data_IF_294319343443
#
_entry.id   IF_294319343443
#
_cell.length_a   1.000
_cell.length_b   1.000
_cell.length_c   1.000
_cell.angle_alpha   90.00
_cell.angle_beta   90.00
_cell.angle_gamma   90.00
#
_symmetry.space_group_name_H-M   'P 1'
#
loop_
_entity.id
_entity.type
_entity.pdbx_description
1 polymer ?
#
# COMPACT_ATOMS: atom_id res chain seq x y z
N UNK A 1 69.26 12.93 -1.81
CA UNK A 1 68.05 12.62 -2.03
C UNK A 1 67.09 11.96 -0.72
N UNK A 2 66.47 12.62 -0.51
CA UNK A 2 65.19 11.72 0.35
C UNK A 2 64.46 10.30 0.14
N UNK A 3 64.52 9.43 1.15
CA UNK A 3 64.25 8.15 0.54
C UNK A 3 62.91 8.54 1.13
N UNK A 4 61.72 7.84 -0.11
CA UNK A 4 59.81 8.20 -0.04
C UNK A 4 59.66 7.14 1.29
N UNK A 5 59.15 7.43 2.63
CA UNK A 5 58.31 7.02 3.70
C UNK A 5 57.21 6.49 3.34
N UNK A 6 56.18 7.00 2.43
CA UNK A 6 54.86 6.72 1.36
C UNK A 6 54.63 5.10 1.17
N UNK A 7 55.90 4.34 1.43
CA UNK A 7 55.43 2.75 0.77
C UNK A 7 55.07 1.61 1.82
N UNK A 8 55.49 2.26 3.54
CA UNK A 8 55.08 1.39 4.04
C UNK A 8 53.72 1.05 5.09
N UNK A 9 53.00 2.61 4.59
CA UNK A 9 51.32 2.58 5.27
C UNK A 9 50.80 2.28 4.42
N UNK A 10 50.75 1.85 3.37
CA UNK A 10 49.68 1.38 2.44
C UNK A 10 49.38 -0.25 3.07
N UNK A 11 50.73 -0.95 3.31
CA UNK A 11 51.17 -2.42 2.97
C UNK A 11 50.26 -2.91 4.33
N UNK A 12 50.31 -2.03 5.36
CA UNK A 12 49.51 -2.20 6.79
C UNK A 12 48.11 -2.21 6.78
N UNK A 13 47.31 -0.93 5.62
CA UNK A 13 46.20 -0.88 5.84
C UNK A 13 45.33 -1.68 5.02
N UNK A 14 46.04 -2.39 3.68
CA UNK A 14 45.46 -3.25 2.89
C UNK A 14 45.24 -4.62 3.50
N UNK A 15 46.31 -5.02 4.61
CA UNK A 15 46.31 -6.75 5.83
C UNK A 15 44.83 -6.19 6.71
N UNK A 16 44.83 -5.06 7.38
CA UNK A 16 43.94 -4.41 7.98
C UNK A 16 43.03 -4.68 7.32
N UNK A 17 42.55 -3.87 6.29
CA UNK A 17 41.41 -4.07 5.37
C UNK A 17 40.82 -5.74 5.07
N UNK A 18 41.82 -6.24 4.82
CA UNK A 18 41.64 -8.28 4.35
C UNK A 18 41.45 -8.50 6.29
N UNK A 19 42.11 -8.13 7.36
CA UNK A 19 41.92 -9.34 8.56
C UNK A 19 40.19 -8.48 8.96
N UNK A 20 40.12 -6.89 8.37
CA UNK A 20 38.15 -6.74 8.76
C UNK A 20 37.32 -7.31 8.43
N UNK A 21 37.63 -7.87 6.53
CA UNK A 21 36.94 -8.47 5.46
C UNK A 21 36.69 -9.82 6.20
N UNK A 22 38.18 -10.33 5.99
CA UNK A 22 38.08 -12.02 6.83
C UNK A 22 37.13 -11.90 8.16
N UNK A 23 37.81 -11.20 9.12
CA UNK A 23 36.64 -11.48 10.39
C UNK A 23 35.50 -11.40 10.12
N UNK A 24 34.47 -10.40 9.23
CA UNK A 24 33.55 -10.20 8.65
C UNK A 24 33.12 -11.69 7.87
N UNK A 25 33.89 -11.76 7.34
CA UNK A 25 33.19 -13.34 6.35
C UNK A 25 33.07 -14.56 7.31
N UNK A 26 34.45 -15.22 8.23
CA UNK A 26 34.19 -15.70 8.97
C UNK A 26 33.16 -15.78 10.15
N UNK A 27 32.84 -14.73 10.45
CA UNK A 27 31.25 -14.11 11.62
C UNK A 27 30.38 -14.79 11.22
N UNK A 28 30.15 -14.42 9.98
CA UNK A 28 28.66 -14.94 9.22
C UNK A 28 28.40 -16.74 8.84
N UNK A 29 29.64 -17.80 8.98
CA UNK A 29 29.56 -18.90 9.41
C UNK A 29 29.55 -19.22 10.66
N UNK A 30 29.60 -19.17 11.72
CA UNK A 30 29.69 -18.76 13.25
C UNK A 30 27.90 -18.44 13.57
N UNK A 31 27.15 -17.49 12.98
CA UNK A 31 25.80 -17.58 13.15
C UNK A 31 24.69 -18.34 12.57
N UNK A 32 25.23 -19.06 11.52
CA UNK A 32 24.20 -20.07 11.41
C UNK A 32 23.88 -21.64 11.73
N UNK A 33 24.62 -21.47 12.70
CA UNK A 33 24.52 -22.96 13.32
C UNK A 33 24.47 -22.47 15.37
N UNK A 34 23.23 -21.88 15.91
CA UNK A 34 22.44 -22.59 16.97
C UNK A 34 21.78 -21.44 17.56
N UNK A 35 20.26 -22.51 17.41
CA UNK A 35 19.25 -22.33 17.86
C UNK A 35 19.27 -23.55 19.32
N UNK A 36 19.42 -23.01 20.47
CA UNK A 36 18.61 -23.89 21.41
C UNK A 36 18.98 -23.61 22.80
N UNK A 37 18.52 -23.17 23.69
CA UNK A 37 17.80 -23.56 24.95
C UNK A 37 18.20 -22.47 25.98
N UNK A 38 17.40 -21.95 26.51
CA UNK A 38 16.64 -22.15 27.94
C UNK A 38 18.01 -21.48 28.60
N UNK A 39 17.74 -19.95 29.54
CA UNK A 39 18.50 -19.71 30.94
C UNK A 39 17.10 -18.94 31.52
N UNK A 40 16.80 -19.86 32.97
CA UNK A 40 15.64 -19.88 34.17
C UNK A 40 16.72 -19.36 35.14
N UNK A 41 16.31 -17.88 35.23
CA UNK A 41 17.08 -17.18 37.04
C UNK A 41 16.75 -17.64 37.88
N UNK A 42 17.90 -17.53 38.82
CA UNK A 42 17.45 -17.64 40.03
C UNK A 42 18.76 -17.73 41.08
N UNK A 43 19.52 -16.97 42.14
CA UNK A 43 20.31 -17.35 43.34
C UNK A 43 21.02 -16.80 44.06
N UNK A 44 20.73 -15.67 44.72
CA UNK A 44 21.84 -14.57 45.31
C UNK A 44 22.43 -15.33 46.21
N UNK A 45 23.86 -15.04 46.41
CA UNK A 45 24.76 -15.16 47.55
C UNK A 45 25.97 -14.58 47.71
N UNK A 46 25.90 -13.51 48.66
CA UNK A 46 27.12 -12.67 48.89
C UNK A 46 27.59 -13.06 49.72
N UNK A 47 29.39 -12.89 49.50
CA UNK A 47 29.82 -12.81 50.90
C UNK A 47 30.89 -12.38 51.44
N UNK A 48 30.90 -11.20 52.35
CA UNK A 48 32.14 -10.57 52.71
C UNK A 48 33.38 -10.42 52.19
N UNK A 49 33.81 -9.11 53.13
CA UNK A 49 35.41 -8.57 52.75
C UNK A 49 36.01 -9.20 53.34
N UNK A 50 37.34 -9.49 53.32
CA UNK A 50 38.41 -9.32 53.88
C UNK A 50 40.06 -9.02 53.10
N UNK A 51 40.89 -8.87 53.28
CA UNK A 51 42.34 -9.39 52.89
C UNK A 51 43.19 -8.31 52.13
N UNK A 52 43.61 -7.19 52.47
CA UNK A 52 45.07 -6.27 51.79
C UNK A 52 46.06 -7.75 51.91
N UNK A 53 46.05 -7.49 50.37
CA UNK A 53 47.25 -9.33 50.05
C UNK A 53 47.61 -8.70 48.71
N UNK A 54 48.96 -8.37 48.67
CA UNK A 54 50.08 -7.86 47.41
C UNK A 54 49.71 -8.54 46.24
N UNK A 55 49.65 -8.12 45.07
CA UNK A 55 49.28 -9.06 43.85
C UNK A 55 50.29 -9.55 43.47
N UNK A 56 50.22 -11.00 42.96
CA UNK A 56 52.01 -11.89 42.94
C UNK A 56 51.38 -11.43 41.54
N UNK A 57 52.67 -11.65 40.67
CA UNK A 57 53.01 -11.79 39.15
C UNK A 57 52.47 -12.74 38.41
N UNK A 58 51.76 -13.83 39.07
CA UNK A 58 50.70 -14.67 38.14
C UNK A 58 49.41 -13.63 38.17
N UNK A 59 49.24 -12.81 38.69
CA UNK A 59 47.81 -11.46 38.78
C UNK A 59 47.82 -10.50 37.97
N UNK A 60 49.07 -10.07 37.94
CA UNK A 60 49.49 -9.22 37.02
C UNK A 60 49.23 -9.84 35.74
N UNK A 61 49.76 -11.14 35.22
CA UNK A 61 49.90 -12.00 33.88
C UNK A 61 48.75 -12.24 33.79
N UNK A 62 47.75 -12.19 34.41
CA UNK A 62 45.76 -12.65 34.42
C UNK A 62 45.36 -11.42 34.20
N UNK A 63 45.63 -10.36 34.52
CA UNK A 63 45.13 -8.73 33.83
C UNK A 63 45.89 -8.45 32.85
N UNK A 64 47.09 -9.16 31.94
CA UNK A 64 47.51 -8.90 31.04
C UNK A 64 47.11 -9.83 29.76
N UNK A 65 46.40 -10.68 30.57
CA UNK A 65 45.77 -11.87 29.51
C UNK A 65 43.91 -11.77 29.21
N UNK A 66 43.63 -10.74 29.76
CA UNK A 66 42.40 -9.89 29.81
C UNK A 66 42.35 -9.62 28.22
N UNK A 67 41.04 -10.47 27.20
CA UNK A 67 41.40 -9.96 25.72
C UNK A 67 40.64 -8.29 25.78
N UNK A 68 41.81 -7.77 25.22
CA UNK A 68 41.48 -6.11 25.04
C UNK A 68 40.07 -6.06 24.30
N UNK A 69 39.42 -4.99 24.95
CA UNK A 69 38.04 -4.85 24.91
C UNK A 69 38.04 -4.41 23.33
N UNK A 70 37.11 -4.87 22.58
CA UNK A 70 37.13 -4.93 20.97
C UNK A 70 37.28 -3.47 20.31
N UNK A 71 38.28 -2.71 20.00
CA UNK A 71 38.89 -1.68 19.65
C UNK A 71 37.68 -1.21 18.56
N UNK A 72 37.43 -0.24 19.32
CA UNK A 72 36.13 0.42 18.34
C UNK A 72 36.49 1.30 17.13
N UNK A 73 36.41 1.00 15.57
CA UNK A 73 37.09 1.63 14.82
C UNK A 73 37.06 2.67 14.46
N UNK A 74 37.64 3.61 14.22
CA UNK A 74 37.24 5.31 13.51
C UNK A 74 36.43 4.99 12.10
N UNK A 75 36.16 6.32 11.81
CA UNK A 75 35.95 6.56 10.63
C UNK A 75 36.76 6.85 9.64
N UNK A 76 38.16 7.12 9.52
CA UNK A 76 39.03 6.98 8.68
C UNK A 76 39.64 5.44 8.36
N UNK A 77 39.10 4.13 9.52
CA UNK A 77 39.71 2.95 9.33
C UNK A 77 38.54 2.54 8.48
N UNK A 78 37.16 2.57 8.32
CA UNK A 78 36.37 1.91 7.69
C UNK A 78 36.67 2.51 6.12
N UNK A 79 37.05 4.47 5.51
CA UNK A 79 37.26 4.46 4.60
C UNK A 79 38.24 3.54 3.84
N UNK A 80 39.42 3.68 4.58
CA UNK A 80 39.99 2.65 3.76
C UNK A 80 39.71 1.33 3.38
N UNK A 81 39.20 0.65 4.01
CA UNK A 81 38.44 -0.57 4.11
C UNK A 81 37.57 -0.68 2.81
N UNK A 82 37.14 0.20 3.16
CA UNK A 82 36.09 0.68 1.87
C UNK A 82 36.70 0.91 0.70
N UNK A 83 37.78 2.24 0.37
CA UNK A 83 38.50 1.98 -0.67
C UNK A 83 39.36 0.83 -1.12
N UNK A 84 39.66 -0.36 -0.43
CA UNK A 84 40.66 -1.25 -0.79
C UNK A 84 39.76 -2.47 -0.80
N UNK A 85 38.18 -2.62 -0.72
CA UNK A 85 37.24 -3.60 -1.33
C UNK A 85 37.49 -3.32 -3.21
N UNK A 86 37.87 -2.01 -3.46
CA UNK A 86 37.64 -1.89 -4.96
C UNK A 86 38.64 -2.58 -5.81
N UNK A 87 39.73 -2.36 -5.21
CA UNK A 87 40.90 -3.24 -5.53
C UNK A 87 41.16 -4.89 -5.24
N UNK A 88 40.09 -5.89 -4.61
CA UNK A 88 40.41 -6.83 -4.30
C UNK A 88 39.85 -7.18 -6.00
N UNK A 89 40.43 -8.80 -5.92
CA UNK A 89 40.43 -9.67 -7.41
C UNK A 89 38.66 -10.39 -6.71
N UNK A 90 38.08 -9.98 -5.89
CA UNK A 90 36.97 -10.91 -5.87
C UNK A 90 35.48 -10.55 -6.63
N UNK A 91 34.79 -11.77 -6.98
CA UNK A 91 33.42 -11.95 -7.66
C UNK A 91 32.63 -10.70 -7.25
N UNK A 92 31.75 -10.00 -8.21
CA UNK A 92 30.89 -9.08 -8.31
C UNK A 92 30.08 -8.74 -6.87
N UNK A 93 29.06 -10.41 -6.79
CA UNK A 93 28.54 -10.74 -5.65
C UNK A 93 28.99 -10.33 -4.16
N UNK A 94 30.38 -11.33 -3.78
CA UNK A 94 31.05 -11.23 -2.92
C UNK A 94 31.42 -9.39 -2.41
N UNK A 95 31.49 -8.70 -3.04
CA UNK A 95 32.14 -7.13 -2.94
C UNK A 95 31.25 -6.41 -2.52
N UNK A 96 29.92 -6.45 -3.50
CA UNK A 96 28.29 -6.22 -2.62
C UNK A 96 28.21 -6.74 -1.33
N UNK A 97 28.61 -7.71 -0.86
CA UNK A 97 28.32 -8.27 0.61
C UNK A 97 28.58 -7.59 1.08
N UNK A 98 30.40 -7.55 1.21
CA UNK A 98 31.59 -6.86 1.97
C UNK A 98 30.70 -5.68 1.92
N UNK A 99 30.66 -4.62 0.58
CA UNK A 99 30.26 -3.25 1.24
C UNK A 99 28.98 -3.04 1.97
N UNK A 100 28.05 -3.79 1.70
CA UNK A 100 26.92 -3.73 2.62
C UNK A 100 27.32 -3.92 4.08
N UNK A 101 28.01 -4.72 4.33
CA UNK A 101 28.08 -5.04 5.56
C UNK A 101 29.62 -3.95 6.41
N UNK A 102 29.94 -3.52 5.40
CA UNK A 102 31.03 -2.34 6.12
C UNK A 102 30.33 -1.43 6.20
N UNK A 103 29.86 -0.51 5.18
CA UNK A 103 28.46 0.07 5.10
C UNK A 103 27.61 0.25 6.83
N UNK A 104 27.28 -1.23 6.95
CA UNK A 104 26.24 -1.24 8.13
C UNK A 104 27.20 -0.77 9.03
N UNK A 105 28.18 -1.01 9.46
CA UNK A 105 29.15 -1.04 10.46
C UNK A 105 29.87 0.68 10.76
N UNK A 106 30.25 1.14 9.82
CA UNK A 106 30.68 1.89 9.34
C UNK A 106 29.13 3.29 9.98
N UNK A 107 28.37 2.80 9.32
CA UNK A 107 27.04 4.02 9.83
C UNK A 107 26.87 4.13 11.16
N UNK A 108 26.92 3.07 11.96
CA UNK A 108 27.06 3.12 13.35
C UNK A 108 27.94 4.33 14.00
N UNK A 109 29.18 4.34 13.39
CA UNK A 109 30.04 5.19 13.92
C UNK A 109 29.93 6.91 13.69
N UNK A 110 29.62 6.66 12.08
CA UNK A 110 29.43 8.02 11.16
C UNK A 110 28.71 7.52 9.43
N UNK A 111 27.70 7.93 10.41
CA UNK A 111 26.84 8.07 8.98
C UNK A 111 26.49 9.03 7.54
N UNK A 112 27.17 9.82 7.99
CA UNK A 112 27.69 10.78 7.08
C UNK A 112 28.49 10.46 6.07
N UNK A 113 29.67 9.68 6.56
CA UNK A 113 31.02 8.93 5.86
C UNK A 113 30.47 8.17 5.33
N UNK A 114 29.81 7.19 5.50
CA UNK A 114 29.09 5.87 4.90
C UNK A 114 28.28 5.95 3.70
N UNK A 115 27.14 7.27 4.63
CA UNK A 115 26.44 7.86 2.99
C UNK A 115 27.13 8.24 1.68
N UNK A 116 27.85 9.29 2.54
CA UNK A 116 28.82 9.44 1.35
C UNK A 116 29.64 8.55 0.35
N UNK A 117 30.28 7.56 1.20
CA UNK A 117 31.03 6.90 0.41
C UNK A 117 30.13 5.49 -0.51
N UNK A 118 28.64 5.71 0.19
CA UNK A 118 27.49 4.39 -0.87
C UNK A 118 27.40 5.19 -1.80
N UNK A 119 26.88 6.77 -2.04
CA UNK A 119 26.67 7.63 -3.20
C UNK A 119 27.78 8.04 -4.33
N UNK A 120 29.02 7.92 -3.65
CA UNK A 120 30.53 8.70 -4.21
C UNK A 120 30.75 7.59 -5.44
N UNK A 121 30.21 6.28 -5.35
CA UNK A 121 30.68 5.37 -5.74
C UNK A 121 29.50 4.18 -6.76
N UNK A 122 30.80 4.53 -7.74
CA UNK A 122 29.60 3.77 -9.07
C UNK A 122 29.83 2.84 -9.07
N UNK A 123 28.77 1.85 -8.88
CA UNK A 123 28.83 0.54 -8.48
C UNK A 123 29.08 -0.29 -10.09
N UNK A 124 30.37 -1.10 -9.97
CA UNK A 124 30.76 -1.68 -11.19
C UNK A 124 30.34 -2.66 -11.26
N UNK A 125 29.28 -3.43 -10.58
CA UNK A 125 28.60 -4.62 -11.07
C UNK A 125 27.75 -5.47 -12.21
N UNK A 126 27.62 -4.34 -13.04
CA UNK A 126 27.25 -4.45 -13.99
C UNK A 126 25.22 -4.74 -13.95
N UNK A 127 24.90 -5.41 -15.21
CA UNK A 127 23.22 -6.24 -15.65
C UNK A 127 22.90 -6.35 -14.33
N UNK A 128 23.34 -6.65 -12.82
CA UNK A 128 22.71 -7.63 -11.54
C UNK A 128 21.61 -6.71 -10.58
N UNK A 129 21.40 -5.63 -11.68
CA UNK A 129 20.06 -5.12 -10.99
C UNK A 129 20.22 -4.45 -9.72
N UNK A 130 20.99 -4.38 -8.60
CA UNK A 130 20.62 -3.76 -7.56
C UNK A 130 21.02 -2.51 -7.40
N UNK A 131 22.38 -1.97 -8.14
CA UNK A 131 22.99 -0.55 -8.00
C UNK A 131 23.12 -0.12 -6.65
N UNK A 132 23.03 1.30 -6.50
CA UNK A 132 22.76 1.73 -5.41
C UNK A 132 21.51 1.56 -3.98
N UNK A 133 20.46 1.22 -4.45
CA UNK A 133 19.67 0.69 -3.84
C UNK A 133 19.91 -0.32 -3.45
N UNK A 134 20.83 -1.34 -3.60
CA UNK A 134 21.07 -2.04 -2.90
C UNK A 134 22.22 -2.24 -1.63
N UNK A 135 23.27 -1.09 -1.92
CA UNK A 135 23.85 -0.57 -0.72
C UNK A 135 23.25 0.05 0.51
N UNK A 136 22.15 0.67 -0.16
CA UNK A 136 21.26 1.42 0.74
C UNK A 136 20.53 0.65 1.78
N UNK A 137 20.33 -0.71 1.82
CA UNK A 137 20.09 -1.93 2.60
C UNK A 137 21.20 -1.60 4.20
N UNK A 138 21.98 -1.37 3.76
CA UNK A 138 23.19 -1.45 5.26
C UNK A 138 22.48 -0.10 5.93
N UNK A 139 22.03 1.17 5.28
CA UNK A 139 21.33 1.80 6.37
C UNK A 139 20.29 1.33 7.14
N UNK A 140 19.75 0.49 6.78
CA UNK A 140 18.27 0.33 7.54
C UNK A 140 17.97 0.40 9.13
N UNK A 141 18.99 -0.02 9.77
CA UNK A 141 18.76 0.17 11.24
C UNK A 141 19.19 1.30 12.05
N UNK A 142 20.18 1.96 11.05
CA UNK A 142 20.57 3.09 11.53
C UNK A 142 19.78 4.34 10.97
N UNK A 143 18.73 4.37 10.13
CA UNK A 143 17.80 4.97 9.97
C UNK A 143 16.84 4.84 11.06
N UNK A 144 16.44 4.04 11.45
CA UNK A 144 15.41 3.68 12.34
C UNK A 144 16.00 4.31 13.51
N UNK A 145 17.36 3.66 14.16
CA UNK A 145 17.78 4.20 15.48
C UNK A 145 17.47 6.15 15.86
N UNK A 146 18.03 6.46 14.44
CA UNK A 146 18.42 8.05 14.40
C UNK A 146 17.45 8.65 13.41
N UNK A 147 15.75 8.76 13.32
CA UNK A 147 15.25 9.06 12.40
C UNK A 147 15.52 10.32 11.74
N UNK A 148 15.84 11.44 12.84
CA UNK A 148 15.56 12.65 12.50
C UNK A 148 17.01 13.05 11.67
N UNK A 149 18.02 12.78 12.56
CA UNK A 149 19.21 13.15 12.32
C UNK A 149 19.49 12.55 10.48
N UNK A 150 18.94 11.29 10.64
CA UNK A 150 19.40 10.67 9.45
C UNK A 150 18.59 11.50 8.25
N UNK A 151 16.95 11.64 8.73
CA UNK A 151 16.43 12.52 7.95
C UNK A 151 17.26 14.05 7.05
N UNK A 152 18.13 14.75 8.59
CA UNK A 152 18.33 16.28 7.81
C UNK A 152 19.34 16.30 7.22
N UNK A 153 20.12 14.83 7.62
CA UNK A 153 21.46 14.74 6.92
C UNK A 153 20.81 14.19 4.98
N UNK A 154 19.94 13.49 4.82
CA UNK A 154 19.63 13.02 3.45
C UNK A 154 19.23 14.47 2.67
N UNK A 155 18.23 15.63 3.87
CA UNK A 155 18.02 16.46 2.92
C UNK A 155 19.01 17.68 3.02
N UNK A 156 20.02 17.52 3.64
CA UNK A 156 20.99 18.66 3.48
C UNK A 156 21.75 19.16 1.94
N UNK A 157 21.34 18.32 0.84
CA UNK A 157 21.57 18.92 -0.19
C UNK A 157 23.16 18.30 -0.56
N UNK A 158 23.73 17.58 0.07
CA UNK A 158 24.80 16.82 -0.37
C UNK A 158 25.02 15.77 -1.03
N UNK A 159 24.12 14.89 -1.22
CA UNK A 159 23.99 13.86 -2.02
C UNK A 159 22.87 14.21 -3.32
N UNK A 160 22.94 15.00 -3.91
CA UNK A 160 21.98 15.71 -4.98
C UNK A 160 20.98 14.58 -5.38
N UNK A 161 20.83 13.60 -6.84
CA UNK A 161 19.99 13.08 -6.94
C UNK A 161 19.43 11.84 -6.11
N UNK A 162 21.31 11.65 -5.40
CA UNK A 162 21.29 10.18 -4.81
C UNK A 162 19.66 10.29 -3.69
N UNK A 163 19.76 11.62 -2.77
CA UNK A 163 18.98 12.23 -2.29
C UNK A 163 17.03 11.01 -2.10
N UNK A 164 16.37 11.11 -3.06
CA UNK A 164 15.62 10.47 -3.57
C UNK A 164 15.65 9.33 -3.09
N UNK A 165 16.54 8.24 -3.82
CA UNK A 165 17.02 7.44 -3.09
C UNK A 165 16.78 6.76 -1.79
N UNK A 166 17.33 7.82 -1.20
CA UNK A 166 18.13 7.64 0.21
C UNK A 166 16.41 7.98 0.88
N UNK A 167 15.72 8.78 0.55
CA UNK A 167 14.64 9.36 1.03
C UNK A 167 13.38 8.20 0.90
N UNK A 168 13.36 7.63 0.39
CA UNK A 168 12.61 6.22 -0.21
C UNK A 168 13.14 5.06 0.83
N UNK A 169 14.41 5.11 1.13
CA UNK A 169 14.91 3.69 1.77
C UNK A 169 14.56 4.09 3.21
N UNK A 170 15.01 5.12 3.89
CA UNK A 170 14.49 5.73 5.13
C UNK A 170 13.67 5.61 5.53
N UNK A 171 12.13 5.77 4.83
CA UNK A 171 10.80 5.90 4.86
C UNK A 171 10.45 4.95 5.29
N UNK A 172 10.69 3.67 4.39
CA UNK A 172 10.47 1.90 4.58
C UNK A 172 11.33 1.89 5.78
N UNK A 173 12.57 1.74 6.00
CA UNK A 173 13.02 1.58 7.44
C UNK A 173 12.42 2.06 8.70
N UNK A 174 11.95 3.37 8.99
CA UNK A 174 11.51 3.84 9.88
C UNK A 174 10.06 4.09 10.26
N UNK A 175 9.52 3.54 8.73
CA UNK A 175 7.82 3.24 9.28
C UNK A 175 6.93 2.65 10.21
N UNK A 176 7.97 1.51 10.71
CA UNK A 176 7.33 0.82 11.71
C UNK A 176 7.57 1.14 13.13
N UNK A 177 8.52 1.88 13.33
CA UNK A 177 9.45 2.68 14.99
C UNK A 177 8.12 3.68 14.81
N UNK A 178 8.72 5.02 13.49
CA UNK A 178 7.83 6.06 14.04
C UNK A 178 6.66 6.28 12.74
N UNK A 179 5.82 5.68 12.52
CA UNK A 179 5.12 6.21 11.10
C UNK A 179 4.92 7.43 11.26
N UNK A 180 4.20 8.36 12.43
CA UNK A 180 3.71 9.77 12.24
C UNK A 180 4.95 10.61 11.64
N UNK A 181 6.16 10.13 11.78
CA UNK A 181 7.49 11.11 11.68
C UNK A 181 7.60 10.63 10.23
N UNK A 182 7.22 9.26 9.83
CA UNK A 182 7.42 9.55 8.01
C UNK A 182 6.25 9.93 7.90
N UNK A 183 5.31 10.30 8.45
CA UNK A 183 4.03 10.75 7.69
C UNK A 183 4.01 12.56 7.78
N UNK A 184 5.09 13.12 8.32
CA UNK A 184 5.41 14.57 8.25
C UNK A 184 5.73 14.61 6.96
N UNK A 185 6.74 13.66 6.46
CA UNK A 185 8.06 13.75 5.19
C UNK A 185 7.22 13.48 4.31
N UNK A 186 5.73 13.08 4.26
CA UNK A 186 5.26 12.29 3.24
C UNK A 186 5.58 12.97 1.76
N UNK A 187 5.24 14.38 1.75
CA UNK A 187 5.57 15.76 0.93
C UNK A 187 6.98 15.65 0.45
N UNK A 188 7.85 15.42 0.82
CA UNK A 188 9.50 15.28 0.69
C UNK A 188 9.67 14.17 0.09
N UNK A 189 8.86 12.68 0.25
CA UNK A 189 9.46 11.55 -0.30
C UNK A 189 8.92 11.66 -1.80
N UNK A 190 9.68 11.18 -3.30
CA UNK A 190 9.27 10.80 -4.25
C UNK A 190 8.12 10.22 -4.36
N UNK A 191 6.61 10.51 -5.37
CA UNK A 191 5.40 9.93 -5.39
C UNK A 191 5.52 8.67 -5.33
N UNK A 192 6.25 8.11 -6.12
CA UNK A 192 6.44 6.52 -6.46
C UNK A 192 6.19 5.92 -5.51
N UNK A 193 7.20 6.50 -4.44
CA UNK A 193 7.93 5.71 -3.01
C UNK A 193 6.66 6.22 -1.76
N UNK A 194 6.02 7.23 -1.99
CA UNK A 194 4.91 7.54 -1.04
C UNK A 194 4.11 6.68 -1.31
N UNK A 195 3.54 5.93 -2.41
CA UNK A 195 2.68 4.73 -2.58
C UNK A 195 3.08 3.54 -2.03
N UNK A 196 4.31 3.40 -2.27
CA UNK A 196 4.53 1.94 -1.48
C UNK A 196 4.93 1.94 0.00
N UNK A 197 5.30 3.20 0.20
CA UNK A 197 4.82 3.42 2.13
C UNK A 197 4.26 3.60 2.71
N UNK A 198 2.93 4.18 2.18
CA UNK A 198 1.78 4.78 2.50
C UNK A 198 0.91 3.58 3.11
N UNK A 199 0.99 2.11 2.56
CA UNK A 199 0.09 1.68 3.19
C UNK A 199 0.68 1.02 4.84
N UNK A 200 2.27 0.66 4.63
CA UNK A 200 2.85 0.43 5.53
C UNK A 200 2.87 1.33 7.15
N UNK A 201 2.57 2.83 6.62
CA UNK A 201 2.24 3.93 7.78
C UNK A 201 0.87 3.49 8.19
N UNK A 202 0.13 3.12 7.41
CA UNK A 202 -1.62 2.42 7.73
C UNK A 202 -1.43 1.90 8.67
N UNK A 203 -0.82 0.68 8.18
CA UNK A 203 -0.53 -0.75 8.60
C UNK A 203 -0.25 -0.17 10.53
N UNK A 204 0.85 0.41 10.71
CA UNK A 204 1.49 0.58 11.71
C UNK A 204 0.56 1.43 12.53
N UNK A 205 0.24 2.46 11.82
CA UNK A 205 -1.23 3.39 12.65
C UNK A 205 -2.22 2.31 12.99
N UNK A 206 -2.43 1.87 12.53
CA UNK A 206 -3.81 0.54 12.74
C UNK A 206 -3.33 -0.71 14.40
N UNK A 207 -2.30 -0.26 14.24
CA UNK A 207 -1.65 -1.12 15.54
C UNK A 207 -1.54 -0.37 16.56
N UNK A 208 -1.61 1.14 17.08
CA UNK A 208 -1.86 2.02 17.78
C UNK A 208 -2.59 3.10 17.26
N UNK A 209 -4.29 2.79 17.84
CA UNK A 209 -5.58 3.70 17.02
C UNK A 209 -5.36 5.01 17.82
N UNK A 210 -4.56 5.42 19.06
CA UNK A 210 -4.24 6.42 19.25
C UNK A 210 -3.68 7.68 18.43
N UNK A 211 -2.76 6.75 17.53
CA UNK A 211 -2.17 7.88 16.63
C UNK A 211 -3.11 7.92 15.23
N UNK A 212 -4.55 7.55 15.36
CA UNK A 212 -5.09 7.95 14.03
C UNK A 212 -5.31 9.53 14.01
N UNK A 213 -6.22 10.00 15.30
CA UNK A 213 -5.78 11.53 15.11
C UNK A 213 -4.52 12.42 14.72
N UNK A 214 -3.64 12.45 15.40
CA UNK A 214 -2.74 12.84 14.76
C UNK A 214 -2.19 12.48 13.42
N UNK A 215 -2.41 11.33 12.87
CA UNK A 215 -2.03 10.63 11.42
C UNK A 215 -2.82 11.56 10.42
N UNK A 216 -4.20 11.60 10.50
CA UNK A 216 -5.36 12.67 9.66
C UNK A 216 -4.91 13.80 9.68
N UNK A 217 -4.62 14.73 10.88
CA UNK A 217 -4.42 16.43 10.84
C UNK A 217 -2.65 15.86 9.89
N UNK A 218 -2.10 15.42 10.22
CA UNK A 218 -0.87 15.09 9.20
C UNK A 218 -0.60 15.24 7.66
N UNK A 219 -2.35 14.12 7.10
CA UNK A 219 -2.69 14.05 6.12
C UNK A 219 -2.57 15.44 5.32
N UNK A 220 -3.88 15.97 5.79
CA UNK A 220 -4.39 17.90 5.76
C UNK A 220 -2.82 18.86 5.26
N UNK A 221 -1.82 18.33 5.74
CA UNK A 221 -0.44 19.55 5.51
C UNK A 221 -0.13 18.92 3.80
N UNK A 222 -1.02 17.77 2.96
CA UNK A 222 -0.54 17.55 1.87
C UNK A 222 -0.99 18.46 0.63
N UNK A 223 -0.33 18.87 0.04
CA UNK A 223 -0.63 19.32 -1.61
C UNK A 223 -2.05 19.30 -1.63
N UNK A 224 -3.37 19.55 -1.85
CA UNK A 224 -4.42 19.16 -2.27
C UNK A 224 -4.70 18.55 -3.55
N UNK A 225 -3.91 17.89 -4.36
CA UNK A 225 -4.17 16.63 -5.28
C UNK A 225 -4.65 15.80 -5.35
N UNK A 226 -4.99 14.83 -6.85
CA UNK A 226 -5.43 13.73 -6.82
C UNK A 226 -5.19 12.62 -5.59
N UNK A 227 -3.87 12.77 -6.06
CA UNK A 227 -2.84 12.16 -4.41
C UNK A 227 -3.33 12.41 -3.53
N UNK A 228 -3.23 13.21 -2.64
CA UNK A 228 -3.78 13.49 -1.32
C UNK A 228 -5.24 13.16 -1.11
N UNK A 229 -6.38 12.91 -2.21
CA UNK A 229 -7.34 12.58 -2.44
C UNK A 229 -7.65 10.94 -2.01
N UNK A 230 -6.71 9.96 -2.88
CA UNK A 230 -6.34 8.77 -3.15
C UNK A 230 -6.19 8.45 -1.87
N UNK A 231 -5.20 9.13 -1.07
CA UNK A 231 -4.00 9.03 0.09
C UNK A 231 -5.11 9.08 1.46
N UNK A 232 -5.86 9.96 1.59
CA UNK A 232 -6.91 9.94 2.39
C UNK A 232 -8.17 9.37 2.38
N UNK A 233 -8.72 8.83 0.84
CA UNK A 233 -9.83 7.87 1.17
C UNK A 233 -9.31 6.39 1.17
N UNK A 234 -8.11 6.05 0.90
CA UNK A 234 -7.14 4.61 1.63
C UNK A 234 -6.74 4.26 3.10
N UNK A 235 -6.43 5.56 3.57
CA UNK A 235 -6.51 5.47 5.31
C UNK A 235 -7.64 5.63 5.83
N UNK A 236 -8.79 5.72 5.72
CA UNK A 236 -10.09 5.98 6.01
C UNK A 236 -10.30 4.91 6.10
N UNK A 237 -10.65 4.25 4.50
CA UNK A 237 -10.89 3.01 4.41
C UNK A 237 -10.60 1.94 5.38
N UNK A 238 -9.12 2.25 5.41
CA UNK A 238 -8.59 1.13 6.55
C UNK A 238 -8.57 1.04 8.43
N UNK A 239 -8.68 2.67 8.66
CA UNK A 239 -8.36 3.22 10.11
C UNK A 239 -9.59 3.51 10.25
N UNK A 240 -10.95 3.55 9.80
CA UNK A 240 -12.18 4.11 10.16
C UNK A 240 -12.31 5.58 10.39
N UNK A 241 -13.90 6.02 11.50
CA UNK A 241 -13.62 7.31 11.14
C UNK A 241 -13.80 7.86 12.82
N UNK A 242 -13.41 9.13 12.91
CA UNK A 242 -12.98 9.42 14.50
C UNK A 242 -13.88 10.11 15.39
N UNK A 243 -15.12 9.57 14.96
CA UNK A 243 -16.11 9.98 15.91
C UNK A 243 -17.36 9.69 14.90
N UNK A 244 -18.70 9.83 15.70
CA UNK A 244 -20.14 9.58 15.36
C UNK A 244 -20.23 10.62 14.03
N UNK A 245 -21.67 9.64 13.15
CA UNK A 245 -21.82 10.63 12.08
C UNK A 245 -22.33 12.00 12.24
N UNK A 246 -22.69 12.46 12.97
CA UNK A 246 -23.15 13.58 13.92
C UNK A 246 -22.02 14.42 13.72
N UNK A 247 -20.85 13.98 14.70
CA UNK A 247 -19.75 14.83 14.74
C UNK A 247 -19.49 15.39 13.81
N UNK A 248 -19.53 14.26 13.05
CA UNK A 248 -18.71 14.42 11.39
C UNK A 248 -18.96 15.19 10.92
N UNK A 249 -20.38 15.21 10.36
CA UNK A 249 -21.06 16.23 9.83
C UNK A 249 -20.89 17.70 10.42
N UNK A 250 -21.42 17.63 11.39
CA UNK A 250 -20.84 19.01 12.22
C UNK A 250 -19.37 19.83 12.24
N UNK A 251 -18.65 18.89 11.92
CA UNK A 251 -17.02 19.28 11.84
C UNK A 251 -16.81 19.72 10.72
N UNK A 252 -17.73 19.18 9.98
CA UNK A 252 -17.77 19.07 8.03
C UNK A 252 -18.30 20.57 7.81
N UNK A 253 -19.69 20.76 8.18
CA UNK A 253 -20.43 22.03 8.04
C UNK A 253 -19.28 23.36 8.70
N UNK A 254 -19.11 23.08 9.56
CA UNK A 254 -18.06 24.42 10.50
C UNK A 254 -16.50 24.64 9.77
N UNK A 255 -16.25 23.30 8.98
CA UNK A 255 -14.77 23.33 8.70
C UNK A 255 -14.97 24.64 7.68
N UNK A 256 -14.07 25.57 7.09
CA UNK A 256 -13.51 26.63 6.25
C UNK A 256 -12.32 25.66 5.61
N UNK A 257 -11.54 25.08 5.75
CA UNK A 257 -10.31 24.34 5.08
C UNK A 257 -10.65 22.92 4.09
N UNK A 258 -10.33 23.11 3.20
CA UNK A 258 -10.80 22.24 2.04
C UNK A 258 -9.74 20.64 2.04
N UNK A 259 -9.17 21.19 2.64
CA UNK A 259 -7.98 19.62 2.86
C UNK A 259 -8.99 19.14 4.37
N UNK A 260 -9.59 19.86 5.13
CA UNK A 260 -10.52 19.01 6.44
C UNK A 260 -11.27 18.55 6.06
N UNK A 261 -12.12 19.15 5.47
CA UNK A 261 -13.31 19.14 4.58
C UNK A 261 -13.39 17.56 3.44
N UNK A 262 -11.57 17.37 2.69
CA UNK A 262 -11.91 16.16 1.83
C UNK A 262 -11.55 14.86 3.19
N UNK A 263 -10.91 15.18 4.26
CA UNK A 263 -10.85 13.70 5.65
C UNK A 263 -12.27 13.37 5.58
N UNK A 264 -13.23 14.98 6.45
CA UNK A 264 -14.24 14.44 7.13
C UNK A 264 -15.40 14.27 6.22
N UNK A 265 -15.05 14.08 4.44
CA UNK A 265 -16.19 13.70 3.50
C UNK A 265 -15.81 11.99 3.80
N UNK A 266 -14.59 11.69 3.47
CA UNK A 266 -13.99 10.29 3.58
C UNK A 266 -14.57 9.49 5.16
N UNK A 267 -14.57 10.29 6.22
CA UNK A 267 -15.02 9.72 7.43
C UNK A 267 -16.29 9.44 7.45
N UNK A 268 -16.99 10.54 6.96
CA UNK A 268 -18.83 10.42 6.58
C UNK A 268 -18.81 9.10 5.82
N UNK A 269 -18.39 9.19 4.63
CA UNK A 269 -18.64 7.97 3.95
C UNK A 269 -18.39 6.28 4.78
N UNK A 270 -16.98 6.56 5.56
CA UNK A 270 -17.28 5.44 6.35
C UNK A 270 -17.89 4.90 7.60
N UNK A 271 -18.47 6.25 8.29
CA UNK A 271 -19.51 6.02 9.54
C UNK A 271 -20.98 5.59 8.93
N UNK A 272 -20.65 5.42 7.38
CA UNK A 272 -22.52 5.13 7.12
C UNK A 272 -22.05 4.02 6.31
N UNK A 273 -21.12 3.10 6.40
CA UNK A 273 -20.21 2.01 5.19
C UNK A 273 -21.50 0.90 5.60
N UNK A 274 -21.92 0.66 6.72
CA UNK A 274 -22.59 -0.51 7.09
C UNK A 274 -24.27 -0.25 7.43
N UNK A 275 -24.47 1.16 7.07
CA UNK A 275 -25.69 1.79 7.30
C UNK A 275 -27.13 1.55 6.58
N UNK A 276 -28.10 1.17 6.94
CA UNK A 276 -29.24 1.43 6.02
C UNK A 276 -29.94 2.16 5.50
N UNK A 277 -30.22 1.93 4.11
CA UNK A 277 -30.45 2.82 3.12
C UNK A 277 -31.64 4.13 3.96
N UNK A 278 -32.05 4.41 4.78
CA UNK A 278 -33.15 4.78 5.52
C UNK A 278 -32.06 5.82 6.41
N UNK A 279 -31.07 5.05 6.51
CA UNK A 279 -30.39 5.90 7.33
C UNK A 279 -29.26 6.63 6.67
N UNK A 280 -28.94 5.75 5.70
CA UNK A 280 -28.15 7.01 4.77
C UNK A 280 -28.85 7.90 4.18
N UNK A 281 -29.77 7.59 3.85
CA UNK A 281 -30.92 9.24 3.19
C UNK A 281 -30.78 10.05 4.42
N UNK A 282 -31.36 9.54 5.53
CA UNK A 282 -31.93 10.60 6.72
C UNK A 282 -30.59 11.64 7.12
N UNK A 283 -29.67 10.58 6.73
CA UNK A 283 -27.92 11.82 6.96
C UNK A 283 -27.76 12.53 6.05
N UNK A 284 -27.92 12.51 4.71
CA UNK A 284 -28.06 13.12 3.43
C UNK A 284 -28.58 14.24 3.30
N UNK A 285 -29.77 14.13 3.66
CA UNK A 285 -30.60 15.11 3.74
C UNK A 285 -30.42 16.54 4.79
N UNK A 286 -29.63 16.44 6.02
CA UNK A 286 -29.30 17.22 7.13
C UNK A 286 -28.63 17.83 6.34
N UNK A 287 -27.45 17.19 5.26
CA UNK A 287 -26.34 18.24 4.43
C UNK A 287 -27.28 19.44 3.05
N UNK A 288 -26.14 20.71 3.34
CA UNK A 288 -26.84 20.86 2.31
C UNK A 288 -26.55 20.40 0.89
N UNK A 289 -27.71 20.90 -0.18
CA UNK A 289 -27.97 20.27 -1.74
C UNK A 289 -26.79 19.65 -2.16
N UNK A 290 -25.40 20.85 -1.89
CA UNK A 290 -24.28 21.04 -3.47
C UNK A 290 -23.28 20.04 -2.28
N UNK A 291 -23.26 19.46 -1.21
CA UNK A 291 -22.87 18.46 -0.73
C UNK A 291 -22.94 16.85 -0.82
N UNK A 292 -24.05 17.20 -0.76
CA UNK A 292 -24.98 15.35 -0.66
C UNK A 292 -24.30 14.37 -2.34
N UNK A 293 -23.96 14.83 -2.95
CA UNK A 293 -23.15 14.66 -4.38
C UNK A 293 -21.74 13.94 -3.88
N UNK A 294 -21.05 15.20 -3.24
CA UNK A 294 -19.28 14.48 -3.07
C UNK A 294 -20.05 13.48 -1.75
N UNK A 295 -20.73 13.46 -0.82
CA UNK A 295 -20.63 12.72 0.03
C UNK A 295 -21.21 11.38 -0.05
N UNK A 296 -22.06 10.77 -1.03
CA UNK A 296 -22.07 9.56 -1.94
C UNK A 296 -21.34 9.27 -3.11
N UNK A 297 -20.52 9.91 -3.45
CA UNK A 297 -19.14 9.56 -3.78
C UNK A 297 -18.59 8.61 -3.06
N UNK A 298 -18.17 9.78 -1.89
CA UNK A 298 -17.21 9.04 -0.93
C UNK A 298 -18.37 7.81 -0.23
N UNK A 299 -19.20 8.12 0.23
CA UNK A 299 -20.24 6.19 0.74
C UNK A 299 -19.92 4.98 -0.78
N UNK A 300 -19.65 5.38 -1.69
CA UNK A 300 -20.15 4.49 -3.13
C UNK A 300 -18.88 3.59 -2.78
N UNK A 301 -17.33 4.15 -2.19
CA UNK A 301 -16.06 4.07 -2.11
C UNK A 301 -16.13 3.14 -0.92
N UNK A 302 -16.84 3.63 0.46
CA UNK A 302 -16.59 3.01 1.43
C UNK A 302 -17.42 2.19 2.13
N UNK A 303 -18.81 2.01 1.49
CA UNK A 303 -19.69 0.95 1.63
C UNK A 303 -19.49 -0.72 1.75
N UNK A 304 -20.14 -1.16 2.33
CA UNK A 304 -19.66 -2.83 2.56
C UNK A 304 -20.20 -2.90 0.38
N UNK A 305 -19.01 -4.04 -0.06
CA UNK A 305 -19.12 -3.86 -1.76
C UNK A 305 -20.37 -5.31 -1.09
N UNK A 306 -21.65 -5.28 -2.03
CA UNK A 306 -22.75 -6.46 -2.20
C UNK A 306 -23.77 -6.40 -0.68
N UNK A 307 -23.72 -5.00 -0.07
CA UNK A 307 -24.53 -5.48 1.63
C UNK A 307 -25.96 -5.01 1.31
N UNK A 308 -26.81 -5.09 1.89
CA UNK A 308 -27.99 -4.72 1.61
C UNK A 308 -28.83 -3.52 0.62
N UNK A 309 -27.91 -2.75 1.37
CA UNK A 309 -28.17 -1.16 1.02
C UNK A 309 -27.77 -1.14 -0.54
N UNK A 310 -26.92 -1.51 -0.99
CA UNK A 310 -26.67 -1.42 -2.42
C UNK A 310 -27.68 -0.87 -3.45
N UNK A 311 -28.46 -1.37 -4.09
CA UNK A 311 -29.60 -1.02 -4.81
C UNK A 311 -30.05 0.44 -4.38
N UNK A 312 -30.34 0.96 -3.47
CA UNK A 312 -30.81 1.84 -2.93
C UNK A 312 -29.48 3.42 -2.84
N UNK A 313 -28.69 2.75 -2.23
CA UNK A 313 -27.43 3.69 -2.56
C UNK A 313 -26.99 4.01 -4.23
N UNK A 314 -27.04 2.70 -4.90
CA UNK A 314 -26.85 2.76 -6.17
C UNK A 314 -28.28 4.02 -7.06
N UNK A 315 -29.35 3.91 -6.59
CA UNK A 315 -30.33 5.16 -7.15
C UNK A 315 -30.11 6.30 -6.49
N UNK A 316 -29.36 6.07 -5.21
CA UNK A 316 -29.26 7.88 -4.64
C UNK A 316 -27.83 8.46 -5.86
N UNK A 317 -27.05 7.72 -5.71
CA UNK A 317 -26.05 8.09 -6.92
C UNK A 317 -26.14 8.48 -8.31
N UNK A 318 -26.98 7.83 -8.68
CA UNK A 318 -28.13 8.34 -9.85
C UNK A 318 -28.06 8.95 -10.14
N UNK A 319 -29.58 9.02 -9.27
CA UNK A 319 -30.32 10.65 -9.05
C UNK A 319 -29.86 11.63 -8.25
N UNK A 320 -28.36 11.51 -8.02
CA UNK A 320 -27.60 12.97 -7.85
C UNK A 320 -26.64 13.34 -9.26
N UNK A 321 -26.98 12.50 -10.07
CA UNK A 321 -25.95 13.00 -11.07
C UNK A 321 -24.57 12.29 -11.09
N UNK A 322 -24.04 11.37 -9.77
CA UNK A 322 -22.25 11.53 -9.22
C UNK A 322 -21.97 10.15 -9.78
N UNK A 323 -22.77 9.13 -10.80
CA UNK A 323 -22.88 7.74 -11.28
C UNK A 323 -21.25 8.00 -11.90
N UNK A 324 -21.39 8.97 -12.98
CA UNK A 324 -19.99 8.79 -13.76
C UNK A 324 -18.71 8.85 -13.26
N UNK A 325 -18.59 9.51 -11.74
CA UNK A 325 -17.47 10.05 -10.96
C UNK A 325 -17.06 8.01 -10.08
N UNK A 326 -18.17 7.59 -10.38
CA UNK A 326 -18.27 6.09 -9.29
C UNK A 326 -17.86 5.05 -9.85
N UNK A 327 -18.40 5.18 -11.43
CA UNK A 327 -18.91 4.08 -12.16
C UNK A 327 -18.03 2.75 -11.91
N UNK A 328 -16.62 2.71 -11.51
CA UNK A 328 -15.59 1.32 -11.22
C UNK A 328 -16.45 0.63 -9.81
N UNK A 329 -16.11 1.67 -8.95
CA UNK A 329 -17.46 1.64 -7.67
C UNK A 329 -18.39 0.88 -7.69
N UNK A 330 -19.07 1.62 -8.31
CA UNK A 330 -20.85 0.68 -8.59
C UNK A 330 -20.47 -0.19 -9.47
N UNK A 331 -19.71 -0.58 -10.95
CA UNK A 331 -19.84 -1.82 -11.31
C UNK A 331 -19.13 -3.04 -10.03
N UNK A 332 -18.10 -2.72 -9.36
CA UNK A 332 -17.61 -3.53 -8.20
C UNK A 332 -18.93 -4.17 -7.00
N UNK A 333 -19.69 -2.93 -6.95
CA UNK A 333 -20.91 -3.38 -5.94
C UNK A 333 -21.84 -4.21 -6.77
N UNK A 334 -22.24 -4.02 -8.26
CA UNK A 334 -23.29 -4.73 -8.72
C UNK A 334 -22.74 -5.75 -8.79
N UNK A 335 -21.29 -6.15 -9.25
CA UNK A 335 -20.39 -7.35 -9.67
C UNK A 335 -20.41 -8.56 -8.16
N UNK A 336 -20.63 -8.13 -7.36
CA UNK A 336 -20.44 -8.21 -6.05
C UNK A 336 -21.82 -8.63 -5.20
N UNK A 337 -22.51 -8.03 -5.57
CA UNK A 337 -24.10 -7.86 -4.64
C UNK A 337 -24.77 -9.25 -5.82
N UNK A 338 -24.62 -9.11 -6.93
CA UNK A 338 -24.56 -10.22 -8.02
C UNK A 338 -24.24 -11.66 -7.93
N UNK A 339 -23.21 -11.74 -7.27
CA UNK A 339 -22.28 -12.88 -7.22
C UNK A 339 -23.12 -13.54 -6.04
N UNK A 340 -24.09 -13.23 -5.21
CA UNK A 340 -25.03 -14.06 -4.36
C UNK A 340 -26.83 -14.57 -5.10
N UNK A 341 -26.70 -15.46 -5.69
CA UNK A 341 -27.71 -16.37 -6.19
C UNK A 341 -29.39 -15.39 -5.59
N UNK A 342 -29.68 -15.52 -4.06
CA UNK A 342 -30.73 -14.78 -3.63
C UNK A 342 -30.80 -13.72 -4.26
N UNK A 343 -29.65 -12.12 -4.24
CA UNK A 343 -30.26 -10.92 -4.24
C UNK A 343 -29.92 -11.29 -5.76
N UNK A 344 -29.87 -11.92 -6.85
CA UNK A 344 -29.97 -11.55 -8.57
C UNK A 344 -31.34 -11.00 -9.33
N UNK A 345 -32.15 -11.71 -8.61
CA UNK A 345 -34.01 -10.91 -8.89
C UNK A 345 -33.56 -9.95 -8.28
N UNK A 346 -33.93 -9.38 -7.45
CA UNK A 346 -34.13 -7.49 -6.53
C UNK A 346 -33.23 -7.03 -7.01
N UNK A 347 -31.87 -7.35 -8.27
CA UNK A 347 -31.16 -6.65 -8.30
C UNK A 347 -31.10 -6.23 -10.07
N UNK A 348 -31.92 -7.02 -10.34
CA UNK A 348 -32.30 -7.47 -11.77
C UNK A 348 -33.52 -6.63 -11.86
N UNK A 349 -34.73 -6.79 -11.08
CA UNK A 349 -35.85 -5.55 -10.57
C UNK A 349 -35.86 -4.35 -10.65
N UNK A 350 -34.69 -4.22 -9.68
CA UNK A 350 -34.08 -2.61 -9.69
C UNK A 350 -33.38 -2.05 -10.52
N UNK A 351 -32.81 -3.05 -11.44
CA UNK A 351 -31.52 -1.96 -12.77
C UNK A 351 -33.10 -1.87 -13.69
N UNK A 352 -33.92 -2.83 -13.93
CA UNK A 352 -35.35 -2.28 -14.96
C UNK A 352 -36.34 -1.28 -15.13
N UNK A 353 -36.12 -0.20 -13.87
CA UNK A 353 -36.77 0.49 -12.97
C UNK A 353 -36.00 1.95 -13.10
N UNK A 354 -34.56 1.81 -13.63
CA UNK A 354 -33.74 2.94 -13.66
C UNK A 354 -34.33 3.82 -14.53
N UNK A 355 -34.40 5.35 -14.44
CA UNK A 355 -35.17 6.17 -15.64
C UNK A 355 -33.71 6.16 -16.91
N UNK A 356 -34.02 6.23 -17.80
CA UNK A 356 -33.10 6.79 -19.00
C UNK A 356 -32.16 7.22 -18.74
N UNK A 357 -30.70 6.95 -18.89
CA UNK A 357 -29.81 7.94 -18.87
C UNK A 357 -28.57 7.73 -19.05
N UNK A 358 -27.60 8.14 -19.41
CA UNK A 358 -26.49 7.68 -19.65
C UNK A 358 -25.57 6.37 -18.93
N UNK A 359 -25.20 5.63 -19.59
CA UNK A 359 -24.74 4.13 -18.87
C UNK A 359 -26.53 3.35 -18.01
N UNK A 360 -27.23 4.11 -18.00
CA UNK A 360 -27.97 2.98 -17.59
C UNK A 360 -28.41 1.69 -18.30
N UNK A 361 -28.26 1.96 -19.63
CA UNK A 361 -28.44 0.31 -20.00
C UNK A 361 -26.89 -0.61 -19.31
N UNK A 362 -26.10 0.10 -19.40
CA UNK A 362 -24.49 -0.80 -19.14
C UNK A 362 -25.49 -1.25 -17.29
N UNK A 363 -25.55 -0.58 -16.51
CA UNK A 363 -25.88 -0.82 -15.19
C UNK A 363 -27.05 -1.59 -15.41
N UNK A 364 -28.39 -2.17 -16.45
CA UNK A 364 -29.21 -3.32 -16.69
C UNK A 364 -28.17 -4.50 -16.92
N UNK A 365 -27.80 -4.24 -17.65
CA UNK A 365 -26.92 -5.74 -18.63
C UNK A 365 -26.02 -6.41 -17.86
N UNK A 366 -25.52 -5.61 -16.73
CA UNK A 366 -25.05 -6.56 -15.92
C UNK A 366 -25.36 -6.56 -14.64
N UNK A 367 -26.66 -5.87 -14.44
CA UNK A 367 -27.57 -6.60 -13.22
C UNK A 367 -28.63 -7.42 -13.57
N UNK A 368 -28.62 -7.77 -14.80
CA UNK A 368 -29.92 -8.81 -15.62
C UNK A 368 -28.62 -9.97 -15.64
N UNK A 369 -27.53 -9.94 -16.25
CA UNK A 369 -26.83 -10.73 -16.51
C UNK A 369 -27.01 -11.95 -15.83
N UNK A 370 -26.06 -11.71 -14.06
CA UNK A 370 -26.05 -13.24 -13.75
C UNK A 370 -27.73 -13.67 -13.34
N UNK A 371 -28.55 -13.16 -13.06
CA UNK A 371 -29.40 -13.84 -13.09
C UNK A 371 -30.10 -14.85 -14.32
N UNK A 372 -30.01 -13.77 -15.34
CA UNK A 372 -30.08 -14.80 -16.62
C UNK A 372 -29.17 -16.09 -16.91
N UNK A 373 -28.18 -15.93 -16.39
CA UNK A 373 -26.94 -16.59 -16.70
C UNK A 373 -27.30 -18.25 -15.56
N UNK A 374 -27.36 -17.90 -14.27
CA UNK A 374 -27.97 -18.54 -13.47
C UNK A 374 -28.81 -19.53 -13.60
N UNK A 375 -30.33 -18.64 -13.73
CA UNK A 375 -31.63 -19.27 -13.91
C UNK A 375 -32.40 -18.51 -14.52
N UNK A 376 -31.98 -19.41 -15.96
CA UNK A 376 -32.85 -18.52 -17.09
C UNK A 376 -34.10 -18.68 -17.36
N UNK A 377 -34.92 -19.67 -17.24
CA UNK A 377 -36.41 -19.98 -16.11
C UNK A 377 -37.11 -18.94 -15.77
N UNK A 378 -36.39 -18.76 -14.40
CA UNK A 378 -36.83 -18.10 -13.46
C UNK A 378 -37.26 -16.17 -13.67
N UNK A 379 -35.65 -16.08 -14.44
CA UNK A 379 -35.47 -14.80 -15.33
C UNK A 379 -36.56 -14.66 -16.24
N UNK A 380 -36.75 -15.37 -17.21
CA UNK A 380 -37.73 -15.49 -17.95
C UNK A 380 -39.12 -15.25 -17.42
N UNK A 381 -39.95 -16.05 -17.02
CA UNK A 381 -40.87 -15.92 -15.75
C UNK A 381 -40.95 -13.99 -15.53
N UNK A 382 -39.77 -13.64 -15.01
CA UNK A 382 -39.77 -12.55 -14.85
C UNK A 382 -39.68 -11.45 -15.84
N UNK A 383 -39.22 -11.36 -16.58
CA UNK A 383 -39.43 -10.55 -17.90
C UNK A 383 -40.50 -10.80 -18.61
N UNK A 384 -41.23 -11.75 -18.39
CA UNK A 384 -42.91 -11.64 -18.90
C UNK A 384 -43.36 -10.94 -17.96
N UNK A 385 -43.19 -10.14 -16.65
CA UNK A 385 -43.80 -9.96 -15.76
C UNK A 385 -43.81 -8.30 -15.40
N UNK A 386 -42.36 -7.32 -16.52
CA UNK A 386 -42.27 -6.33 -16.42
C UNK A 386 -42.84 -6.03 -17.65
N UNK A 387 -43.47 -4.98 -17.24
CA UNK A 387 -44.21 -3.81 -18.22
C UNK A 387 -44.03 -3.88 -19.57
N UNK A 388 -44.54 -3.98 -20.67
CA UNK A 388 -43.85 -3.95 -22.06
C UNK A 388 -43.28 -2.98 -22.76
N UNK A 389 -43.89 -2.07 -22.36
CA UNK A 389 -43.57 -0.40 -22.57
C UNK A 389 -42.47 0.25 -21.75
N UNK A 390 -41.90 -1.04 -20.82
CA UNK A 390 -40.97 -0.35 -20.34
C UNK A 390 -39.55 -0.36 -20.64
N UNK A 391 -38.52 0.49 -20.86
CA UNK A 391 -37.77 0.59 -21.69
C UNK A 391 -36.78 -0.26 -20.90
N UNK A 392 -36.56 -0.25 -20.00
CA UNK A 392 -35.62 -1.22 -19.04
C UNK A 392 -35.73 -2.39 -19.38
N UNK A 393 -37.30 -2.87 -19.64
CA UNK A 393 -37.68 -4.51 -19.55
C UNK A 393 -36.97 -5.16 -21.77
N UNK A 394 -36.96 -3.54 -22.62
CA UNK A 394 -36.18 -3.94 -23.68
C UNK A 394 -34.75 -4.08 -23.71
N UNK A 395 -33.96 -3.72 -22.91
CA UNK A 395 -32.96 -3.56 -22.39
C UNK A 395 -32.30 -5.23 -21.89
N UNK A 396 -32.97 -5.41 -20.63
CA UNK A 396 -32.91 -6.92 -20.04
C UNK A 396 -33.07 -8.05 -21.42
N UNK A 397 -34.69 -7.96 -21.96
CA UNK A 397 -34.34 -8.67 -23.09
C UNK A 397 -33.63 -8.88 -23.84
N UNK A 398 -32.33 -7.69 -24.22
CA UNK A 398 -31.71 -8.10 -25.07
C UNK A 398 -30.77 -8.45 -24.63
N UNK A 399 -29.90 -8.41 -23.29
CA UNK A 399 -29.17 -9.42 -22.19
C UNK A 399 -29.79 -10.81 -21.83
N UNK A 400 -30.82 -11.02 -21.32
CA UNK A 400 -31.38 -11.99 -21.37
C UNK A 400 -31.11 -13.25 -22.76
N UNK A 401 -31.10 -12.50 -24.20
CA UNK A 401 -31.05 -12.95 -25.36
C UNK A 401 -29.31 -13.41 -26.04
N UNK A 402 -28.41 -12.54 -25.20
CA UNK A 402 -27.31 -12.98 -25.12
C UNK A 402 -26.80 -14.39 -24.26
N UNK A 403 -27.23 -14.15 -22.88
CA UNK A 403 -26.91 -15.02 -21.93
C UNK A 403 -27.44 -16.19 -22.83
N UNK A 404 -28.32 -16.43 -23.21
CA UNK A 404 -28.94 -18.04 -24.33
C UNK A 404 -28.25 -18.06 -25.04
N UNK A 405 -27.57 -17.38 -25.53
CA UNK A 405 -27.03 -18.12 -26.76
C UNK A 405 -25.39 -18.43 -26.45
N UNK A 406 -24.46 -17.38 -25.36
CA UNK A 406 -23.05 -17.60 -24.91
C UNK A 406 -23.39 -19.21 -24.20
N UNK A 407 -23.93 -18.43 -22.46
CA UNK A 407 -23.57 -18.91 -21.76
C UNK A 407 -24.66 -20.64 -21.96
N UNK A 408 -25.92 -20.85 -22.22
CA UNK A 408 -27.05 -22.00 -22.79
C UNK A 408 -26.82 -22.25 -23.92
N UNK A 409 -25.93 -21.94 -25.10
CA UNK A 409 -26.40 -22.18 -26.49
C UNK A 409 -27.88 -22.81 -26.93
N UNK A 410 -28.51 -21.74 -26.67
CA UNK A 410 -30.32 -21.74 -26.74
C UNK A 410 -30.85 -21.00 -27.47
N UNK A 411 -30.31 -21.07 -28.88
CA UNK A 411 -31.16 -19.72 -30.13
C UNK A 411 -32.19 -20.03 -29.74
N UNK A 412 -33.38 -21.27 -29.65
CA UNK A 412 -34.39 -20.70 -29.35
C UNK A 412 -34.93 -19.67 -28.66
N UNK A 413 -34.75 -19.69 -27.08
CA UNK A 413 -34.74 -18.78 -26.21
C UNK A 413 -34.13 -17.59 -26.19
N UNK A 414 -33.11 -17.40 -27.16
CA UNK A 414 -32.46 -16.30 -27.53
C UNK A 414 -33.72 -15.54 -28.40
N UNK A 415 -34.13 -15.93 -29.38
CA UNK A 415 -35.32 -15.48 -30.44
C UNK A 415 -36.16 -15.28 -29.78
N UNK A 416 -37.09 -16.19 -29.13
CA UNK A 416 -38.31 -15.84 -28.28
C UNK A 416 -37.66 -14.39 -27.40
N UNK A 417 -36.69 -13.88 -26.92
CA UNK A 417 -36.08 -13.05 -25.86
C UNK A 417 -36.11 -11.37 -27.32
N UNK A 418 -35.36 -11.94 -28.36
CA UNK A 418 -35.67 -11.15 -29.65
C UNK A 418 -37.10 -10.19 -30.06
N UNK A 419 -37.83 -11.80 -30.04
CA UNK A 419 -39.28 -10.91 -30.11
C UNK A 419 -40.37 -10.23 -29.21
N UNK A 420 -39.86 -10.23 -28.31
CA UNK A 420 -40.42 -9.77 -26.86
C UNK A 420 -39.87 -8.09 -26.70
N UNK A 421 -38.81 -7.68 -27.92
CA UNK A 421 -37.85 -6.09 -27.87
C UNK A 421 -39.07 -5.36 -28.72
N UNK A 422 -39.50 -4.93 -28.29
CA UNK A 422 -40.59 -3.48 -28.63
C UNK A 422 -39.56 -2.27 -29.60
N UNK A 423 -38.38 -1.62 -28.53
CA UNK A 423 -37.83 -0.79 -29.12
C UNK A 423 -36.99 -1.57 -30.65
N UNK A 424 -37.50 -0.62 -32.04
CA UNK A 424 -36.54 -1.53 -33.13
C UNK A 424 -35.05 -1.12 -33.06
N UNK A 425 -34.76 -0.10 -32.59
CA UNK A 425 -33.20 0.15 -33.14
C UNK A 425 -32.48 -0.83 -31.70
N UNK A 426 -32.94 -0.70 -30.42
CA UNK A 426 -32.12 -2.09 -29.80
C UNK A 426 -32.16 -3.17 -30.84
N UNK A 427 -33.91 -3.80 -30.87
CA UNK A 427 -34.20 -5.09 -31.37
C UNK A 427 -32.99 -5.66 -32.66
N UNK A 428 -32.98 -4.44 -33.70
CA UNK A 428 -31.94 -4.67 -34.35
C UNK A 428 -30.45 -4.80 -34.33
N UNK A 429 -29.99 -3.95 -33.01
CA UNK A 429 -28.92 -3.87 -32.29
C UNK A 429 -28.52 -5.32 -32.36
N UNK A 430 -29.39 -6.17 -31.17
CA UNK A 430 -29.65 -7.22 -30.88
C UNK A 430 -29.80 -8.56 -31.61
N UNK A 431 -30.10 -8.36 -32.42
CA UNK A 431 -30.15 -9.31 -33.95
C UNK A 431 -28.86 -9.40 -34.52
N UNK A 432 -28.09 -8.34 -34.19
CA UNK A 432 -27.05 -8.20 -34.63
C UNK A 432 -26.07 -8.77 -33.95
N UNK A 433 -25.91 -9.41 -32.96
CA UNK A 433 -25.03 -9.86 -31.55
C UNK A 433 -25.37 -11.44 -31.93
N UNK A 434 -26.79 -11.61 -32.57
CA UNK A 434 -27.20 -12.99 -32.13
C UNK A 434 -26.35 -13.57 -33.85
N UNK A 435 -26.81 -13.05 -34.89
CA UNK A 435 -25.72 -13.45 -35.98
C UNK A 435 -24.47 -13.20 -36.09
N UNK A 436 -23.93 -12.61 -35.42
CA UNK A 436 -22.05 -12.89 -34.93
C UNK A 436 -22.15 -13.99 -34.52
N UNK A 437 -22.75 -14.40 -33.44
CA UNK A 437 -22.34 -15.62 -32.63
C UNK A 437 -23.13 -16.53 -33.58
N UNK A 438 -23.87 -16.88 -34.23
CA UNK A 438 -24.03 -17.73 -35.25
C UNK A 438 -23.11 -18.01 -36.11
N UNK A 439 -22.57 -17.07 -36.96
CA UNK A 439 -21.35 -16.91 -37.65
C UNK A 439 -20.19 -17.68 -37.18
N UNK A 440 -19.88 -17.06 -35.55
CA UNK A 440 -18.76 -18.11 -35.30
C UNK A 440 -18.98 -19.25 -34.59
N UNK A 441 -20.06 -19.71 -34.23
CA UNK A 441 -20.53 -21.30 -34.17
C UNK A 441 -20.56 -21.96 -35.39
N UNK A 442 -20.79 -21.82 -36.67
CA UNK A 442 -21.12 -22.47 -37.73
C UNK A 442 -19.28 -22.36 -38.12
N UNK A 443 -18.15 -21.80 -37.61
CA UNK A 443 -17.16 -21.95 -38.16
C UNK A 443 -16.34 -23.10 -37.16
N UNK A 444 -17.28 -23.65 -36.48
CA UNK A 444 -16.41 -24.84 -35.70
C UNK A 444 -17.11 -25.86 -35.40
#
# INVERSE_FOLDING_TARGET
MKPSSAKLTHAGAAVFGLLLAFALLHRQEAHSGTTSADGKAGGAGRPARHGAGGATAAEKAAMAARPAAPRKFRSSEYQKAWDAIADQSLPAQQRFFLQVELLRRWAEVDLEGALIAAFDTTWDGGNQGMGIQGLLQAFDQEFARRPTESWDLITSGRFGLGAALAKGKWAQSVVKEHPLLVANHLRQIPLHTRRSVFPQIVAAIKEDPSKIGAFYDKLTELPQDKTFRDLARDAIKELGARGSTEEIRTKFLESTSDAQRTILVHEFGKSLATASAATIQAELAKLPEAERGRMLRSLAHHAETGGEQTPQLLAMIIQAGEYKEVVQQVNDHIRTYASTPEKQASLAAWAVNLPRMPDAAAVIHRSVSYYAMNDPQAARVWLESVPSSSWGRNTALAEYSQQMLWKHNNPEESAWALSQIIDPKLKETATGWRGSWEKQKGKQ
#
